data_IF_466716292643
#
_entry.id   IF_466716292643
#
_cell.length_a   1.000
_cell.length_b   1.000
_cell.length_c   1.000
_cell.angle_alpha   90.00
_cell.angle_beta   90.00
_cell.angle_gamma   90.00
#
_symmetry.space_group_name_H-M   'P 1'
#
loop_
_entity.id
_entity.type
_entity.pdbx_description
1 polymer ?
#
# COMPACT_ATOMS: atom_id res chain seq x y z
N UNK A 1 34.94 -22.49 4.33
CA UNK A 1 34.62 -21.04 3.54
C UNK A 1 35.16 -20.27 4.35
N UNK A 2 35.52 -18.88 3.48
CA UNK A 2 36.20 -17.83 4.26
C UNK A 2 35.00 -16.43 4.40
N UNK A 3 34.98 -16.34 5.49
CA UNK A 3 33.89 -15.70 6.06
C UNK A 3 33.67 -14.00 5.46
N UNK A 4 35.04 -13.62 4.94
CA UNK A 4 35.56 -12.13 4.55
C UNK A 4 34.83 -12.49 3.24
N UNK A 5 35.01 -13.28 2.52
CA UNK A 5 34.10 -13.72 0.96
C UNK A 5 32.93 -14.11 0.85
N UNK A 6 32.32 -14.70 2.10
CA UNK A 6 31.26 -14.85 2.38
C UNK A 6 30.14 -13.45 2.20
N UNK A 7 30.73 -12.64 3.31
CA UNK A 7 29.91 -11.08 3.49
C UNK A 7 30.42 -10.42 2.71
N UNK A 8 30.99 -10.40 1.29
CA UNK A 8 31.11 -9.41 0.44
C UNK A 8 30.20 -9.96 -0.61
N UNK A 9 30.17 -11.46 -1.17
CA UNK A 9 29.00 -11.96 -1.69
C UNK A 9 27.55 -11.95 -1.49
N UNK A 10 27.26 -11.32 -0.24
CA UNK A 10 25.72 -11.50 0.70
C UNK A 10 25.58 -9.84 0.56
N UNK A 11 26.39 -9.14 0.77
CA UNK A 11 26.63 -7.81 0.88
C UNK A 11 26.34 -7.14 -0.88
N UNK A 12 26.67 -7.76 -1.88
CA UNK A 12 26.63 -7.45 -3.46
C UNK A 12 25.48 -8.19 -3.68
N UNK A 13 24.85 -9.35 -3.37
CA UNK A 13 23.92 -9.53 -3.56
C UNK A 13 22.59 -8.95 -2.83
N UNK A 14 22.74 -8.43 -1.72
CA UNK A 14 21.68 -7.24 -0.73
C UNK A 14 21.56 -6.04 -2.02
N UNK A 15 22.63 -5.11 -2.13
CA UNK A 15 22.91 -4.07 -3.33
C UNK A 15 21.83 -4.33 -4.40
N UNK A 16 22.41 -5.49 -4.65
CA UNK A 16 21.08 -5.90 -6.14
C UNK A 16 20.04 -5.85 -6.20
N UNK A 17 19.28 -6.51 -5.13
CA UNK A 17 18.12 -7.08 -4.81
C UNK A 17 17.09 -5.43 -4.37
N UNK A 18 18.20 -4.42 -3.51
CA UNK A 18 17.84 -2.92 -3.79
C UNK A 18 17.73 -1.98 -4.84
N UNK A 19 18.46 -2.53 -5.76
CA UNK A 19 18.46 -1.78 -6.97
C UNK A 19 17.64 -2.21 -7.94
N UNK A 20 16.92 -4.08 -7.58
CA UNK A 20 15.76 -4.08 -8.22
C UNK A 20 14.65 -3.65 -7.79
N UNK A 21 14.46 -3.52 -6.58
CA UNK A 21 13.01 -3.11 -5.63
C UNK A 21 12.85 -1.67 -6.27
N UNK A 22 14.00 -1.19 -5.64
CA UNK A 22 13.77 0.71 -6.39
C UNK A 22 13.23 0.69 -7.77
N UNK A 23 13.88 -0.16 -8.34
CA UNK A 23 12.73 0.01 -10.12
C UNK A 23 11.94 -0.72 -9.72
N UNK A 24 11.36 -2.04 -9.94
CA UNK A 24 9.98 -2.88 -9.52
C UNK A 24 9.26 -1.93 -8.67
N UNK A 25 9.47 -0.41 -8.22
CA UNK A 25 8.74 0.06 -6.90
C UNK A 25 8.12 1.18 -7.96
N UNK A 26 9.15 2.19 -9.16
CA UNK A 26 8.99 2.47 -10.12
C UNK A 26 7.83 2.44 -10.57
N UNK A 27 6.44 1.77 -11.09
CA UNK A 27 5.46 1.48 -11.51
C UNK A 27 4.50 2.76 -12.91
N UNK A 28 5.49 3.59 -12.39
CA UNK A 28 5.54 4.71 -13.82
C UNK A 28 6.34 4.63 -15.09
N UNK A 29 7.08 3.77 -14.70
CA UNK A 29 7.84 3.26 -16.00
C UNK A 29 7.40 2.12 -16.57
N UNK A 30 7.96 1.93 -17.95
CA UNK A 30 7.89 0.09 -18.51
C UNK A 30 8.61 -0.94 -17.75
N UNK A 31 9.99 -0.60 -17.46
CA UNK A 31 10.59 -1.02 -17.23
C UNK A 31 10.45 -1.05 -15.79
N UNK A 32 9.82 -0.49 -15.23
CA UNK A 32 9.41 -0.82 -13.71
C UNK A 32 7.94 -1.72 -13.16
N UNK A 33 7.20 -1.50 -14.56
CA UNK A 33 5.79 -2.76 -15.17
C UNK A 33 6.57 -3.51 -14.72
N UNK A 34 7.42 -3.93 -16.01
CA UNK A 34 8.04 -5.04 -16.13
C UNK A 34 8.54 -6.36 -15.73
N UNK A 35 9.58 -5.45 -14.40
CA UNK A 35 9.91 -5.80 -13.45
C UNK A 35 8.72 -6.44 -12.71
N UNK A 36 8.34 -5.38 -12.10
CA UNK A 36 7.22 -5.78 -10.95
C UNK A 36 6.47 -6.77 -11.39
N UNK A 37 6.28 -7.39 -12.87
CA UNK A 37 5.40 -8.37 -13.28
C UNK A 37 6.09 -9.76 -13.29
N UNK A 38 7.38 -9.09 -13.81
CA UNK A 38 8.54 -10.81 -13.32
C UNK A 38 8.83 -11.15 -11.84
N UNK A 39 8.62 -10.37 -10.73
CA UNK A 39 8.70 -10.59 -9.57
C UNK A 39 7.64 -11.35 -9.08
N UNK A 40 6.08 -10.57 -9.19
CA UNK A 40 4.94 -11.94 -8.91
C UNK A 40 4.90 -13.28 -9.86
N UNK A 41 5.43 -13.53 -10.89
CA UNK A 41 5.74 -14.81 -11.23
C UNK A 41 6.70 -15.47 -10.52
N UNK A 42 7.29 -14.74 -10.23
CA UNK A 42 9.03 -15.68 -9.59
C UNK A 42 8.03 -15.54 -8.18
N UNK A 43 7.81 -14.71 -7.54
CA UNK A 43 6.96 -15.21 -6.69
C UNK A 43 5.91 -16.49 -6.39
N UNK A 44 4.74 -16.37 -7.48
CA UNK A 44 3.96 -17.39 -7.40
C UNK A 44 4.91 -18.85 -7.83
N UNK A 45 5.74 -18.97 -8.63
CA UNK A 45 6.11 -19.95 -8.91
C UNK A 45 7.42 -20.36 -7.44
N UNK A 46 7.78 -19.70 -6.69
CA UNK A 46 8.42 -20.10 -5.67
C UNK A 46 7.57 -20.73 -5.10
N UNK A 47 5.97 -19.62 -4.34
CA UNK A 47 5.18 -20.76 -3.39
C UNK A 47 5.03 -22.03 -4.20
N UNK A 48 4.42 -22.02 -5.43
CA UNK A 48 3.93 -23.09 -5.95
C UNK A 48 5.15 -24.27 -5.54
N UNK A 49 6.44 -24.21 -5.69
CA UNK A 49 7.98 -24.96 -5.79
C UNK A 49 7.58 -25.36 -4.04
N UNK A 50 7.55 -24.44 -3.04
CA UNK A 50 7.48 -24.71 -1.63
C UNK A 50 6.10 -25.44 -0.86
N UNK A 51 5.04 -25.27 -1.85
CA UNK A 51 3.85 -25.85 -1.64
C UNK A 51 3.86 -27.68 -2.39
N UNK A 52 4.77 -27.33 -3.58
CA UNK A 52 4.62 -29.07 -4.07
C UNK A 52 6.29 -29.60 -3.04
N UNK A 53 6.85 -29.20 -2.69
CA UNK A 53 7.87 -29.70 -1.71
C UNK A 53 7.48 -29.92 -0.51
N UNK A 54 6.65 -29.27 0.25
CA UNK A 54 6.34 -29.27 2.29
C UNK A 54 5.09 -29.38 2.16
N UNK A 55 3.94 -29.23 1.69
CA UNK A 55 2.46 -29.10 1.16
C UNK A 55 2.40 -27.79 1.40
N UNK A 56 1.21 -27.96 2.85
CA UNK A 56 0.80 -26.15 2.80
C UNK A 56 1.55 -25.08 2.98
N UNK A 57 1.95 -23.50 2.68
CA UNK A 57 2.01 -22.65 3.16
C UNK A 57 1.01 -22.05 3.57
N UNK A 58 1.25 -21.49 4.71
CA UNK A 58 0.09 -20.32 5.45
C UNK A 58 -0.23 -19.37 4.39
N UNK A 59 -0.61 -19.08 3.32
CA UNK A 59 -0.96 -17.67 2.69
C UNK A 59 -1.67 -16.98 3.54
N UNK A 60 -1.65 -16.98 4.82
CA UNK A 60 -2.68 -15.99 5.67
C UNK A 60 -1.90 -14.96 6.22
N UNK A 61 -0.50 -14.84 6.02
CA UNK A 61 0.17 -13.64 5.66
C UNK A 61 -0.58 -12.87 5.38
N UNK A 62 -1.88 -12.12 4.78
CA UNK A 62 -2.42 -11.09 4.91
C UNK A 62 -1.93 -10.33 5.68
N UNK A 63 -1.26 -8.88 5.69
CA UNK A 63 -1.13 -8.10 6.38
C UNK A 63 -2.10 -7.68 7.24
N UNK A 64 -2.56 -7.35 8.04
CA UNK A 64 -3.74 -6.81 8.36
C UNK A 64 -4.25 -5.55 8.30
N UNK A 65 -3.63 -4.81 7.41
CA UNK A 65 -4.05 -3.66 6.77
C UNK A 65 -5.39 -3.80 5.99
N UNK A 66 -5.97 -2.75 7.00
CA UNK A 66 -7.92 -2.37 6.86
C UNK A 66 -8.66 -3.11 7.99
N UNK A 67 -7.67 -4.10 8.93
CA UNK A 67 -8.57 -4.52 9.93
C UNK A 67 -9.41 -3.82 10.95
N UNK A 68 -8.77 -2.80 11.44
CA UNK A 68 -9.03 -1.97 12.60
C UNK A 68 -8.92 -0.53 11.93
N UNK A 69 -8.61 -0.31 11.21
CA UNK A 69 -8.00 1.47 10.94
C UNK A 69 -8.61 1.92 10.27
N UNK A 70 -9.80 2.13 9.53
CA UNK A 70 -10.37 2.95 8.84
C UNK A 70 -10.34 4.69 9.50
N UNK A 71 -10.78 4.49 11.02
CA UNK A 71 -11.13 5.65 11.46
C UNK A 71 -9.28 5.94 11.96
N UNK A 72 -8.31 5.20 11.99
CA UNK A 72 -7.23 5.52 12.28
C UNK A 72 -6.57 6.19 11.45
N UNK A 73 -7.28 6.40 9.82
CA UNK A 73 -6.22 6.63 9.15
C UNK A 73 -6.65 8.64 8.94
N UNK A 74 -7.92 8.38 9.32
CA UNK A 74 -8.88 9.53 8.97
C UNK A 74 -8.41 10.56 10.53
N UNK A 75 -8.52 10.02 11.69
CA UNK A 75 -7.93 10.79 12.37
C UNK A 75 -6.74 10.75 12.77
N UNK A 76 -5.64 10.16 12.24
CA UNK A 76 -4.41 10.73 11.78
C UNK A 76 -4.05 11.69 11.03
N UNK A 77 -4.85 11.60 9.78
CA UNK A 77 -4.59 12.69 8.66
C UNK A 77 -5.12 14.04 9.21
N UNK A 78 -6.23 14.30 9.85
CA UNK A 78 -6.98 15.17 10.69
C UNK A 78 -6.31 15.98 11.82
N UNK A 79 -5.06 14.48 12.69
CA UNK A 79 -4.46 15.36 14.20
C UNK A 79 -3.15 15.44 13.52
N UNK A 80 -2.55 15.31 12.77
CA UNK A 80 -1.20 15.47 11.96
C UNK A 80 -0.95 16.74 11.05
N UNK A 81 -1.89 16.61 9.84
CA UNK A 81 -1.41 17.86 9.04
C UNK A 81 -2.28 19.36 9.02
N UNK A 82 -2.02 20.24 7.91
CA UNK A 82 -2.87 21.50 8.15
C UNK A 82 -4.29 21.23 7.66
N UNK A 83 -5.27 22.03 7.78
CA UNK A 83 -6.59 22.25 7.45
C UNK A 83 -6.40 21.89 6.03
N UNK A 84 -5.86 22.94 5.43
CA UNK A 84 -5.85 23.17 3.99
C UNK A 84 -5.57 21.24 3.42
N UNK A 85 -4.70 20.96 3.48
CA UNK A 85 -4.23 19.38 3.18
C UNK A 85 -5.42 18.23 3.98
N UNK A 86 -5.61 18.34 5.25
CA UNK A 86 -6.45 17.79 5.10
C UNK A 86 -8.00 17.57 4.28
N UNK A 87 -8.19 18.81 3.82
CA UNK A 87 -9.45 19.13 3.27
C UNK A 87 -8.94 18.18 1.76
N UNK A 88 -7.56 18.84 1.44
CA UNK A 88 -6.97 18.06 -0.18
C UNK A 88 -6.95 16.62 -0.11
N UNK A 89 -7.26 15.89 0.97
CA UNK A 89 -6.48 14.81 1.21
C UNK A 89 -8.40 13.99 1.30
N UNK A 90 -9.15 14.60 1.34
CA UNK A 90 -10.80 14.36 1.79
C UNK A 90 -11.28 14.83 -0.13
N UNK A 91 -11.02 15.74 -0.66
CA UNK A 91 -11.37 16.02 -2.11
C UNK A 91 -10.61 15.13 -3.05
N UNK A 92 -9.27 14.94 -3.51
CA UNK A 92 -8.45 14.06 -4.03
C UNK A 92 -8.86 12.15 -3.80
N UNK A 93 -9.27 12.05 -2.51
CA UNK A 93 -9.88 10.57 -2.55
C UNK A 93 -11.20 10.20 -3.06
N UNK A 94 -11.93 10.99 -2.68
CA UNK A 94 -13.74 11.18 -3.11
C UNK A 94 -13.51 11.10 -5.30
N UNK A 95 -12.71 12.37 -5.48
CA UNK A 95 -12.38 12.33 -7.22
C UNK A 95 -11.83 11.02 -7.53
N UNK A 96 -10.71 10.39 -6.89
CA UNK A 96 -10.17 9.09 -7.40
C UNK A 96 -10.91 8.25 -7.34
N UNK A 97 -11.89 8.18 -6.33
CA UNK A 97 -12.76 7.28 -6.13
C UNK A 97 -14.15 6.85 -7.69
N UNK A 98 -14.49 8.32 -7.41
CA UNK A 98 -15.64 8.82 -8.61
C UNK A 98 -14.45 8.44 -9.63
N UNK A 99 -13.74 8.53 -10.08
CA UNK A 99 -13.19 8.57 -11.59
C UNK A 99 -13.04 7.15 -11.84
N UNK A 100 -12.56 6.30 -10.90
CA UNK A 100 -12.14 4.54 -10.80
C UNK A 100 -13.32 4.00 -10.81
N UNK A 101 -14.67 4.14 -10.57
CA UNK A 101 -15.95 3.16 -10.49
C UNK A 101 -16.49 2.45 -11.40
N UNK A 102 -16.56 3.21 -12.77
CA UNK A 102 -16.97 2.78 -13.63
C UNK A 102 -15.43 1.51 -14.81
N UNK A 103 -14.35 1.46 -13.60
CA UNK A 103 -13.20 0.85 -14.99
C UNK A 103 -12.57 -0.53 -14.04
N UNK A 104 -13.13 -0.45 -12.12
CA UNK A 104 -12.18 -0.60 -11.46
C UNK A 104 -13.38 -1.87 -10.62
N UNK A 105 -13.97 -0.94 -9.88
CA UNK A 105 -14.40 -1.41 -8.13
C UNK A 105 -16.16 -1.10 -8.42
N UNK A 106 -16.74 -0.93 -9.24
CA UNK A 106 -18.39 -0.39 -9.62
C UNK A 106 -18.42 0.36 -8.58
N UNK A 107 -19.56 -0.28 -8.24
CA UNK A 107 -20.76 0.57 -6.53
C UNK A 107 -19.68 1.00 -5.62
N UNK A 108 -18.73 -0.28 -5.01
CA UNK A 108 -17.63 -0.41 -4.06
C UNK A 108 -16.99 1.15 -3.98
N UNK A 109 -16.47 1.15 -5.03
CA UNK A 109 -15.71 3.09 -5.27
C UNK A 109 -16.91 4.14 -5.29
N UNK A 110 -18.39 3.83 -5.47
CA UNK A 110 -19.10 5.16 -5.06
C UNK A 110 -19.32 5.25 -3.59
N UNK A 111 -19.45 3.91 -2.73
CA UNK A 111 -19.35 4.16 -1.60
C UNK A 111 -18.33 4.55 -0.31
N UNK A 112 -17.40 4.21 -1.36
CA UNK A 112 -15.86 4.94 -0.90
C UNK A 112 -16.13 6.38 -1.31
N UNK A 113 -16.49 6.54 -2.20
CA UNK A 113 -16.54 8.14 -1.98
C UNK A 113 -17.25 9.01 -1.54
N UNK A 114 -18.43 8.14 -1.19
CA UNK A 114 -19.30 8.67 -0.13
C UNK A 114 -18.90 9.01 0.95
N UNK A 115 -17.87 8.16 1.85
CA UNK A 115 -16.98 8.04 3.57
C UNK A 115 -16.77 8.85 3.18
N UNK A 116 -15.43 9.58 2.15
CA UNK A 116 -14.61 10.77 2.32
C UNK A 116 -15.55 11.90 1.96
N UNK A 117 -16.58 11.43 1.13
CA UNK A 117 -17.45 13.24 1.05
C UNK A 117 -18.04 13.34 2.96
N UNK A 118 -18.49 12.56 2.87
CA UNK A 118 -19.13 12.65 4.14
C UNK A 118 -17.98 12.92 5.93
N UNK A 119 -17.08 12.18 5.52
CA UNK A 119 -15.82 12.62 6.76
C UNK A 119 -15.96 14.39 6.37
N UNK A 120 -15.63 15.03 5.21
CA UNK A 120 -14.95 16.21 4.59
C UNK A 120 -16.62 17.19 5.54
N UNK A 121 -17.67 16.59 5.29
CA UNK A 121 -18.77 17.41 5.85
C UNK A 121 -18.68 17.35 7.31
N UNK A 122 -18.48 16.46 7.69
CA UNK A 122 -17.95 15.93 9.53
C UNK A 122 -16.64 17.25 10.21
N UNK A 123 -15.72 17.20 9.33
CA UNK A 123 -14.73 18.00 9.40
C UNK A 123 -14.86 19.36 9.28
N UNK A 124 -15.30 19.86 8.22
CA UNK A 124 -15.68 20.91 8.26
C UNK A 124 -16.52 21.65 9.50
N UNK A 125 -17.83 20.90 9.43
CA UNK A 125 -18.36 21.46 10.87
C UNK A 125 -18.11 21.08 12.06
N UNK A 126 -17.51 20.17 12.63
CA UNK A 126 -16.82 20.19 13.60
C UNK A 126 -15.11 20.30 14.21
N UNK A 127 -14.55 20.27 12.95
CA UNK A 127 -12.69 20.74 13.19
C UNK A 127 -12.27 18.77 13.65
N UNK A 128 -10.98 18.91 14.06
CA UNK A 128 -10.34 17.65 14.23
C UNK A 128 -11.32 17.08 15.67
N UNK A 129 -11.62 15.80 15.03
CA UNK A 129 -12.15 14.78 16.03
C UNK A 129 -11.53 14.29 17.11
N UNK A 130 -9.97 13.67 16.87
CA UNK A 130 -9.78 13.32 17.92
C UNK A 130 -8.53 14.14 18.47
N UNK A 131 -8.50 14.79 19.92
CA UNK A 131 -7.68 15.08 20.41
C UNK A 131 -6.25 14.81 20.43
N UNK A 132 -5.18 15.52 19.87
CA UNK A 132 -3.91 14.72 20.12
C UNK A 132 -3.71 14.38 21.49
N UNK A 133 -3.65 13.12 21.93
CA UNK A 133 -2.93 12.28 22.90
C UNK A 133 -1.87 12.73 23.42
N UNK A 134 -1.68 13.66 23.82
CA UNK A 134 0.02 14.46 24.25
C UNK A 134 0.75 13.36 24.96
#
# INVERSE_FOLDING_TARGET
MNIQAIKQVIESASLKIDEFNTKATNMRTEEGKSLCEAWVCLYKAGIKALVDKFGTCDDTLKPDHYANGEFELFDMMEATFPKEQVVGFYKLNAVKYLTRYQQKNGIEDLKKAMIYIKRLIQFEEQGVRVKKVG
#
